data_IF_995065474401
#
_entry.id   IF_995065474401
#
_cell.length_a   1.000
_cell.length_b   1.000
_cell.length_c   1.000
_cell.angle_alpha   90.00
_cell.angle_beta   90.00
_cell.angle_gamma   90.00
#
_symmetry.space_group_name_H-M   'P 1'
#
loop_
_entity.id
_entity.type
_entity.pdbx_description
1 polymer ?
#
# COMPACT_ATOMS: atom_id res chain seq x y z
N UNK A 1 -5.98 29.07 6.91
CA UNK A 1 -5.34 29.60 6.25
C UNK A 1 -4.71 29.97 5.11
N UNK A 2 -3.91 28.63 4.54
CA UNK A 2 -3.79 28.41 3.03
C UNK A 2 -4.95 28.77 2.14
N UNK A 3 -6.11 27.95 2.47
CA UNK A 3 -7.14 27.93 1.26
C UNK A 3 -7.42 29.42 0.90
N UNK A 4 -7.89 30.04 1.65
CA UNK A 4 -8.09 31.79 1.54
C UNK A 4 -7.35 32.60 1.06
N UNK A 5 -6.32 32.19 1.28
CA UNK A 5 -4.61 32.91 0.65
C UNK A 5 -4.56 32.19 -1.09
N UNK A 6 -5.01 31.03 -1.36
CA UNK A 6 -4.86 30.69 -2.44
C UNK A 6 -6.43 31.09 -3.42
N UNK A 7 -7.63 31.50 -2.57
CA UNK A 7 -8.70 31.85 -3.06
C UNK A 7 -8.33 33.53 -3.34
N UNK A 8 -7.70 34.19 -2.63
CA UNK A 8 -7.39 35.79 -2.69
C UNK A 8 -6.78 35.96 -4.25
N UNK A 9 -5.87 34.74 -4.11
CA UNK A 9 -4.79 34.49 -5.15
C UNK A 9 -5.59 34.46 -6.69
N UNK A 10 -6.03 33.30 -6.93
CA UNK A 10 -6.97 33.09 -7.73
C UNK A 10 -8.33 32.90 -7.69
N UNK A 11 -9.17 34.36 -7.87
CA UNK A 11 -10.62 34.47 -7.13
C UNK A 11 -11.26 33.58 -8.32
N UNK A 12 -10.76 33.32 -9.79
CA UNK A 12 -11.73 32.76 -10.64
C UNK A 12 -11.36 30.85 -10.09
N UNK A 13 -10.56 30.42 -9.76
CA UNK A 13 -10.22 28.97 -9.56
C UNK A 13 -11.74 28.33 -8.96
N UNK A 14 -12.31 27.07 -9.28
CA UNK A 14 -13.47 26.46 -8.64
C UNK A 14 -12.80 26.13 -7.36
N UNK A 15 -13.86 25.63 -6.86
CA UNK A 15 -13.88 25.47 -5.19
C UNK A 15 -12.77 24.05 -5.29
N UNK A 16 -13.07 23.04 -5.82
CA UNK A 16 -12.63 21.43 -6.05
C UNK A 16 -10.66 22.07 -6.58
N UNK A 17 -10.55 23.01 -6.83
CA UNK A 17 -8.96 23.39 -7.52
C UNK A 17 -8.39 23.83 -6.38
N UNK A 18 -9.03 24.45 -5.12
CA UNK A 18 -8.07 25.35 -4.63
C UNK A 18 -8.35 23.95 -3.16
N UNK A 19 -8.93 23.51 -3.07
CA UNK A 19 -9.08 22.07 -2.00
C UNK A 19 -7.95 21.06 -2.63
N UNK A 20 -7.96 20.51 -3.54
CA UNK A 20 -6.34 19.64 -4.31
C UNK A 20 -5.51 20.62 -3.75
N UNK A 21 -5.30 21.45 -3.93
CA UNK A 21 -4.12 22.33 -3.89
C UNK A 21 -3.59 23.27 -2.47
N UNK A 22 -4.55 22.99 -1.25
CA UNK A 22 -4.79 23.35 0.02
C UNK A 22 -3.19 22.59 0.78
N UNK A 23 -2.36 23.65 0.68
CA UNK A 23 -0.87 23.57 1.14
C UNK A 23 -1.33 22.62 3.34
N UNK A 24 -2.43 23.14 3.62
CA UNK A 24 -2.53 23.04 4.88
C UNK A 24 -2.66 21.42 5.03
N UNK A 25 -2.57 20.42 3.94
CA UNK A 25 -2.79 18.81 4.00
C UNK A 25 -0.86 18.01 3.80
N UNK A 26 -0.27 18.74 3.75
CA UNK A 26 0.90 18.63 3.63
C UNK A 26 1.56 18.18 2.17
N UNK A 27 3.01 18.23 1.80
CA UNK A 27 3.74 17.70 0.83
C UNK A 27 2.57 16.28 -0.50
N UNK A 28 2.62 16.18 -1.54
CA UNK A 28 2.14 15.11 -1.94
C UNK A 28 2.62 14.10 -1.78
N UNK A 29 2.07 13.05 -0.86
CA UNK A 29 3.29 11.41 -0.79
C UNK A 29 3.72 11.00 -1.93
N UNK A 30 5.12 10.71 -2.06
CA UNK A 30 5.40 9.75 -3.10
C UNK A 30 4.89 8.46 -3.37
N UNK A 31 4.39 7.67 -4.58
CA UNK A 31 4.26 6.34 -4.63
C UNK A 31 4.41 5.38 -3.99
N UNK A 32 4.52 4.09 -3.47
CA UNK A 32 4.97 3.15 -2.79
C UNK A 32 5.76 2.43 -4.13
N UNK A 33 7.24 2.91 -4.51
CA UNK A 33 7.95 2.46 -5.13
C UNK A 33 9.16 2.55 -4.84
N UNK A 34 9.76 1.38 -5.60
CA UNK A 34 11.03 1.70 -5.06
C UNK A 34 12.04 1.09 -5.98
N UNK A 35 13.34 0.65 -5.98
CA UNK A 35 14.22 -0.13 -7.08
C UNK A 35 13.47 -1.86 -7.28
N UNK A 36 13.36 -2.03 -8.52
CA UNK A 36 12.65 -3.37 -8.84
C UNK A 36 13.81 -4.77 -8.31
N UNK A 37 13.45 -5.13 -7.73
CA UNK A 37 14.55 -6.50 -7.50
C UNK A 37 13.94 -7.84 -8.78
N UNK A 38 15.01 -8.59 -8.97
CA UNK A 38 14.86 -9.80 -9.39
C UNK A 38 14.66 -11.11 -8.32
N UNK A 39 14.04 -12.12 -8.87
CA UNK A 39 13.88 -13.36 -7.91
C UNK A 39 14.72 -13.34 -6.66
N UNK A 40 16.27 -13.49 -7.09
CA UNK A 40 17.57 -13.87 -6.28
C UNK A 40 17.67 -12.56 -5.61
N UNK A 41 17.49 -10.77 -5.84
CA UNK A 41 17.43 -10.34 -5.17
C UNK A 41 16.39 -9.65 -3.74
N UNK A 42 15.44 -10.10 -4.50
CA UNK A 42 14.14 -10.28 -3.81
C UNK A 42 13.64 -10.90 -2.43
N UNK A 43 14.40 -12.46 -2.64
CA UNK A 43 14.35 -12.99 -1.52
C UNK A 43 15.89 -12.97 -0.65
N UNK A 44 17.07 -12.08 -0.77
CA UNK A 44 17.52 -11.67 -0.08
C UNK A 44 17.14 -10.60 0.99
N UNK A 45 16.22 -9.54 0.16
CA UNK A 45 15.33 -8.78 0.61
C UNK A 45 14.44 -9.28 1.62
N UNK A 46 13.70 -10.28 1.50
CA UNK A 46 12.74 -10.95 2.03
C UNK A 46 13.40 -11.57 3.28
N UNK A 47 15.15 -12.26 3.63
CA UNK A 47 15.83 -12.77 4.46
C UNK A 47 15.84 -11.41 5.59
N UNK A 48 16.31 -10.36 4.72
CA UNK A 48 17.38 -9.23 5.41
C UNK A 48 16.14 -8.22 6.43
N UNK A 49 14.53 -8.46 5.59
CA UNK A 49 13.86 -8.26 6.05
C UNK A 49 12.78 -8.66 7.54
N UNK A 50 12.89 -10.02 7.36
CA UNK A 50 12.80 -11.13 8.70
C UNK A 50 13.76 -10.68 9.89
N UNK A 51 15.13 -10.70 9.43
CA UNK A 51 15.86 -10.01 10.97
C UNK A 51 15.58 -8.55 11.24
N UNK A 52 15.11 -7.78 10.42
CA UNK A 52 14.65 -6.34 11.13
C UNK A 52 13.40 -6.53 11.75
N UNK A 53 12.27 -6.81 11.59
CA UNK A 53 11.02 -6.93 11.67
C UNK A 53 10.75 -7.50 13.27
N UNK A 54 11.21 -6.71 13.85
CA UNK A 54 10.74 -6.74 15.55
C UNK A 54 9.26 -6.66 15.58
N UNK A 55 8.62 -7.86 15.83
CA UNK A 55 6.97 -7.86 16.61
C UNK A 55 6.76 -8.13 17.43
N UNK A 56 5.31 -7.82 18.08
CA UNK A 56 4.55 -8.32 19.65
C UNK A 56 3.50 -8.27 19.48
N UNK A 57 2.82 -8.70 20.43
CA UNK A 57 1.24 -8.81 20.72
C UNK A 57 0.56 -7.35 21.10
N UNK A 58 0.78 -6.56 20.27
CA UNK A 58 -0.48 -5.08 20.78
C UNK A 58 -0.89 -5.39 21.84
N UNK A 59 -0.63 -3.83 22.26
CA UNK A 59 -1.84 -3.28 23.50
C UNK A 59 -3.35 -2.88 22.27
N UNK A 60 -4.63 -3.03 22.92
CA UNK A 60 -5.67 -2.45 22.75
C UNK A 60 -5.82 -0.96 21.92
N UNK A 61 -5.18 -0.18 22.34
CA UNK A 61 -4.81 0.79 22.36
C UNK A 61 -4.01 1.70 20.98
N UNK A 62 -3.58 0.52 20.08
CA UNK A 62 -2.62 1.15 19.00
C UNK A 62 -3.25 0.63 17.72
N UNK A 63 -4.50 0.37 17.38
CA UNK A 63 -5.11 0.22 16.24
C UNK A 63 -4.92 1.41 15.27
N UNK A 64 -4.03 2.39 14.71
CA UNK A 64 -4.20 3.32 13.79
C UNK A 64 -5.08 2.58 11.94
N UNK A 65 -4.89 1.27 11.98
CA UNK A 65 -5.30 1.11 10.81
C UNK A 65 -6.08 1.51 9.76
N UNK A 66 -7.41 1.62 10.41
CA UNK A 66 -8.82 1.37 9.98
C UNK A 66 -9.16 3.43 9.90
N UNK A 67 -8.70 3.82 10.62
CA UNK A 67 -8.42 5.48 10.54
C UNK A 67 -7.44 5.70 9.14
N UNK A 68 -6.77 4.90 8.52
CA UNK A 68 -5.59 5.26 7.72
C UNK A 68 -6.38 4.81 6.78
N UNK A 69 -6.99 3.38 6.14
CA UNK A 69 -7.84 2.90 5.33
C UNK A 69 -9.02 4.21 5.09
N UNK A 70 -9.54 4.49 5.70
CA UNK A 70 -10.68 5.26 5.59
C UNK A 70 -10.07 6.97 4.97
N UNK A 71 -9.26 7.38 5.42
CA UNK A 71 -8.57 8.50 4.88
C UNK A 71 -7.75 8.06 3.16
N UNK A 72 -7.17 7.04 3.27
CA UNK A 72 -7.07 6.99 2.23
C UNK A 72 -8.18 6.81 0.92
N UNK A 73 -9.00 5.98 1.43
CA UNK A 73 -10.37 6.01 0.36
C UNK A 73 -11.31 7.09 0.22
N UNK A 74 -11.19 8.04 0.94
CA UNK A 74 -11.88 9.91 0.71
C UNK A 74 -10.64 10.23 -0.06
N UNK A 75 -9.48 10.52 0.12
CA UNK A 75 -8.34 11.08 -0.32
C UNK A 75 -8.46 10.76 -1.99
N UNK A 76 -8.71 8.95 -2.56
CA UNK A 76 -8.69 8.62 -3.98
C UNK A 76 -9.79 9.13 -3.84
N UNK A 77 -11.42 9.02 -3.53
CA UNK A 77 -12.28 9.90 -3.91
C UNK A 77 -12.44 10.93 -4.44
N UNK A 78 -11.69 12.25 -3.68
CA UNK A 78 -11.56 13.23 -3.83
C UNK A 78 -10.62 13.92 -5.15
N UNK A 79 -9.74 12.95 -5.22
CA UNK A 79 -8.91 12.74 -6.14
C UNK A 79 -9.29 12.29 -7.63
N UNK A 80 -10.22 11.22 -7.47
CA UNK A 80 -11.16 10.46 -9.20
C UNK A 80 -12.02 11.89 -9.42
N UNK A 81 -12.71 12.30 -7.95
CA UNK A 81 -13.52 12.99 -8.52
C UNK A 81 -13.33 14.64 -9.29
N UNK A 82 -11.71 14.81 -9.18
CA UNK A 82 -10.92 16.22 -9.42
C UNK A 82 -10.81 15.72 -10.64
N UNK A 83 -9.99 14.38 -11.34
CA UNK A 83 -9.67 14.02 -12.20
C UNK A 83 -10.74 13.91 -13.41
N UNK A 84 -12.09 13.33 -12.91
CA UNK A 84 -12.97 13.67 -13.54
C UNK A 84 -13.73 14.81 -14.14
N UNK A 85 -13.55 16.11 -12.97
CA UNK A 85 -13.80 17.36 -13.55
C UNK A 85 -13.29 18.27 -14.72
N UNK A 86 -11.73 17.87 -14.89
CA UNK A 86 -11.34 18.29 -15.61
C UNK A 86 -11.34 17.15 -17.12
N UNK A 87 -11.28 16.52 -17.45
CA UNK A 87 -12.08 15.21 -18.27
C UNK A 87 -13.14 16.08 -18.92
N UNK A 88 -13.81 16.02 -18.70
CA UNK A 88 -14.86 16.94 -19.17
C UNK A 88 -14.85 18.22 -19.15
N UNK A 89 -13.65 19.01 -19.12
CA UNK A 89 -13.59 20.28 -19.53
C UNK A 89 -12.60 20.61 -20.82
N UNK A 90 -11.93 19.45 -21.74
CA UNK A 90 -12.12 19.45 -22.86
C UNK A 90 -9.90 19.61 -22.73
N UNK A 91 -9.33 18.87 -21.73
CA UNK A 91 -7.77 19.16 -21.49
C UNK A 91 -7.31 18.24 -21.57
N UNK A 92 -6.39 18.08 -21.44
CA UNK A 92 -5.70 16.22 -21.69
C UNK A 92 -5.75 15.49 -20.41
N UNK A 93 -5.92 14.82 -20.35
CA UNK A 93 -5.73 13.75 -19.02
C UNK A 93 -4.52 12.85 -19.33
N UNK A 94 -3.64 12.52 -18.01
CA UNK A 94 -2.20 11.88 -18.21
C UNK A 94 -3.36 10.52 -18.45
N UNK A 95 -2.34 9.65 -19.01
CA UNK A 95 -2.37 8.22 -19.01
C UNK A 95 -2.89 7.23 -17.70
N UNK A 96 -2.39 7.72 -17.03
CA UNK A 96 -2.50 7.36 -15.53
C UNK A 96 -4.11 7.71 -14.93
N UNK A 97 -4.43 9.28 -15.65
CA UNK A 97 -5.70 9.30 -15.04
C UNK A 97 -6.46 9.12 -16.23
N UNK A 98 -6.33 8.57 -16.77
CA UNK A 98 -7.43 7.74 -17.70
C UNK A 98 -7.53 6.19 -17.41
N UNK A 99 -6.26 5.51 -16.39
CA UNK A 99 -6.35 4.65 -15.90
C UNK A 99 -7.53 4.02 -14.97
N UNK A 100 -6.96 5.41 -14.27
CA UNK A 100 -7.87 5.82 -12.96
C UNK A 100 -9.33 5.46 -13.15
N UNK A 101 -9.87 6.61 -13.78
CA UNK A 101 -10.97 6.89 -14.33
C UNK A 101 -11.74 5.39 -14.97
N UNK A 102 -11.53 4.98 -16.22
CA UNK A 102 -11.98 3.87 -16.66
C UNK A 102 -12.33 2.76 -15.26
N UNK A 103 -11.13 2.35 -14.39
CA UNK A 103 -11.34 1.14 -13.52
C UNK A 103 -11.41 1.36 -12.02
N UNK A 104 -11.83 2.88 -12.29
CA UNK A 104 -12.24 3.18 -10.49
C UNK A 104 -13.48 2.59 -9.43
N UNK A 105 -14.46 1.63 -10.44
CA UNK A 105 -15.42 1.08 -10.14
C UNK A 105 -14.92 -0.67 -9.64
N UNK A 106 -13.55 -0.90 -10.11
CA UNK A 106 -12.32 -2.34 -9.78
C UNK A 106 -12.69 -1.80 -8.35
N UNK A 107 -11.40 -0.39 -8.37
CA UNK A 107 -11.10 -0.21 -7.27
C UNK A 107 -12.64 -0.28 -6.32
N UNK A 108 -13.40 0.13 -6.47
CA UNK A 108 -14.46 0.58 -4.99
C UNK A 108 -15.00 -0.69 -4.50
N UNK A 109 -14.91 -1.77 -5.63
CA UNK A 109 -15.00 -3.31 -5.80
C UNK A 109 -14.06 -4.02 -4.44
N UNK A 110 -13.23 -3.41 -4.87
CA UNK A 110 -11.68 -3.97 -3.63
C UNK A 110 -11.91 -3.53 -2.38
N UNK A 111 -12.61 -2.37 -1.95
CA UNK A 111 -13.01 -2.11 -0.75
C UNK A 111 -13.93 -2.89 -0.10
N UNK A 112 -15.35 -3.34 -0.01
CA UNK A 112 -15.68 -4.19 -0.29
C UNK A 112 -15.21 -5.46 0.37
N UNK A 113 -14.27 -6.34 -0.40
CA UNK A 113 -13.66 -7.16 0.07
C UNK A 113 -12.27 -6.74 1.47
N UNK A 114 -11.98 -6.13 1.34
CA UNK A 114 -11.50 -5.39 2.53
C UNK A 114 -11.98 -5.11 3.87
N UNK A 115 -13.08 -4.58 3.64
CA UNK A 115 -13.99 -4.70 4.95
C UNK A 115 -14.21 -6.05 5.33
N UNK A 116 -14.74 -6.78 4.81
CA UNK A 116 -15.33 -8.44 5.00
C UNK A 116 -13.83 -9.48 5.09
N UNK A 117 -12.88 -9.13 4.51
CA UNK A 117 -11.57 -10.15 4.82
C UNK A 117 -10.75 -9.60 5.59
N UNK A 118 -10.72 -8.72 6.34
CA UNK A 118 -10.01 -8.21 7.52
C UNK A 118 -10.90 -7.63 8.72
N UNK A 119 -11.93 -8.43 9.86
CA UNK A 119 -12.94 -8.00 10.92
C UNK A 119 -11.80 -7.44 11.64
N UNK A 120 -11.86 -6.42 12.32
CA UNK A 120 -11.16 -5.45 13.32
C UNK A 120 -10.45 -6.53 14.24
N UNK A 121 -11.93 -7.71 14.69
CA UNK A 121 -11.50 -8.62 16.03
C UNK A 121 -10.22 -9.10 15.45
N UNK A 122 -9.93 -9.75 13.90
CA UNK A 122 -8.92 -10.35 13.56
C UNK A 122 -7.72 -9.97 13.46
N UNK A 123 -7.59 -8.69 13.29
CA UNK A 123 -6.91 -7.55 12.67
C UNK A 123 -6.00 -7.41 14.25
N UNK A 124 -6.83 -7.21 15.19
CA UNK A 124 -6.21 -7.17 16.39
C UNK A 124 -5.39 -8.19 17.31
N UNK A 125 -5.50 -9.54 16.22
CA UNK A 125 -4.43 -10.31 17.12
C UNK A 125 -3.36 -10.52 16.51
N UNK A 126 -3.14 -9.91 15.26
CA UNK A 126 -2.16 -9.83 14.47
C UNK A 126 -0.74 -9.27 15.48
N UNK A 127 0.29 -9.89 15.19
CA UNK A 127 1.82 -8.99 15.89
C UNK A 127 1.80 -7.82 15.22
N UNK A 128 2.37 -6.42 15.99
CA UNK A 128 2.65 -5.54 15.64
C UNK A 128 4.01 -5.22 15.60
N UNK A 129 4.68 -4.15 14.56
CA UNK A 129 5.93 -4.21 14.18
C UNK A 129 5.96 -2.92 15.64
N UNK A 130 7.06 -3.36 16.28
CA UNK A 130 8.14 -2.39 17.27
C UNK A 130 8.77 -1.04 16.78
N UNK A 131 9.03 -0.86 15.50
CA UNK A 131 10.35 -0.13 15.17
C UNK A 131 9.85 1.06 14.10
N UNK A 132 9.82 2.08 13.97
CA UNK A 132 9.73 3.05 12.89
C UNK A 132 10.34 2.31 11.33
N UNK A 133 9.46 2.70 10.36
CA UNK A 133 8.67 4.06 10.27
C UNK A 133 6.97 3.50 10.54
N UNK A 134 6.76 1.99 10.60
CA UNK A 134 5.66 1.50 10.57
C UNK A 134 5.10 0.63 12.10
N UNK A 135 5.63 1.47 12.87
CA UNK A 135 5.77 0.82 14.33
C UNK A 135 3.96 1.34 14.86
N UNK A 136 3.61 0.38 15.25
CA UNK A 136 1.63 -0.22 15.47
C UNK A 136 1.15 -0.57 14.38
N UNK A 137 1.68 -0.72 13.13
CA UNK A 137 0.86 -1.35 12.47
C UNK A 137 1.20 -3.32 12.43
N UNK A 138 0.31 -3.97 11.90
CA UNK A 138 1.11 -5.65 11.73
C UNK A 138 2.10 -5.66 10.76
N UNK A 139 2.74 -6.72 11.49
CA UNK A 139 4.10 -6.87 10.90
C UNK A 139 3.54 -7.64 9.35
N UNK A 140 2.33 -8.12 9.46
CA UNK A 140 1.81 -8.63 7.54
C UNK A 140 2.06 -7.12 6.74
N UNK A 141 1.96 -6.21 7.28
CA UNK A 141 1.64 -4.84 6.60
C UNK A 141 2.90 -4.56 6.40
N UNK A 142 3.96 -4.38 6.66
CA UNK A 142 5.14 -3.98 6.76
C UNK A 142 5.90 -5.47 5.62
N UNK A 143 5.27 -6.50 5.52
CA UNK A 143 5.55 -7.54 4.41
C UNK A 143 4.84 -7.23 3.05
N UNK A 144 3.51 -6.44 3.34
CA UNK A 144 3.16 -6.59 2.11
C UNK A 144 3.50 -5.28 1.37
N UNK A 145 3.79 -4.53 2.07
CA UNK A 145 4.59 -2.68 2.02
C UNK A 145 5.64 -3.16 1.10
N UNK A 146 6.93 -3.72 2.09
CA UNK A 146 7.94 -4.32 1.10
C UNK A 146 7.73 -4.61 -0.19
N UNK A 147 7.04 -5.74 -0.86
CA UNK A 147 6.33 -6.11 -1.62
C UNK A 147 6.01 -5.07 -2.36
N UNK A 148 4.88 -4.88 -2.43
CA UNK A 148 4.44 -3.85 -3.31
C UNK A 148 5.53 -2.65 -3.61
N UNK A 149 6.31 -2.03 -2.90
CA UNK A 149 7.07 -1.11 -2.93
C UNK A 149 8.25 -1.59 -4.10
N UNK A 150 8.98 -3.09 -3.81
CA UNK A 150 10.24 -3.42 -4.65
C UNK A 150 9.72 -4.40 -6.03
N UNK A 151 8.22 -4.52 -6.44
CA UNK A 151 7.69 -4.93 -7.44
C UNK A 151 7.02 -3.82 -8.43
N UNK A 152 6.77 -2.53 -7.86
CA UNK A 152 5.62 -1.47 -8.23
C UNK A 152 4.72 -1.94 -8.06
N UNK A 153 3.87 -2.14 -7.70
CA UNK A 153 2.43 -3.34 -7.37
C UNK A 153 2.49 -3.88 -7.90
N UNK A 154 3.27 -4.91 -9.20
CA UNK A 154 3.22 -5.70 -9.97
C UNK A 154 2.98 -6.86 -9.00
N UNK A 155 1.52 -7.96 -8.94
CA UNK A 155 1.56 -9.06 -7.92
C UNK A 155 1.97 -10.20 -9.39
N UNK A 156 3.11 -11.11 -8.56
CA UNK A 156 3.17 -12.59 -8.73
C UNK A 156 3.48 -13.29 -7.85
N UNK A 157 2.95 -14.89 -8.24
CA UNK A 157 2.98 -15.86 -7.60
C UNK A 157 4.40 -16.30 -7.18
N UNK A 158 5.42 -16.45 -8.16
CA UNK A 158 6.24 -17.08 -7.86
C UNK A 158 7.18 -16.22 -6.86
N UNK A 159 7.22 -14.77 -7.33
CA UNK A 159 7.58 -13.77 -6.19
C UNK A 159 7.54 -14.23 -4.81
N UNK A 160 6.68 -13.68 -4.83
CA UNK A 160 5.75 -13.89 -3.16
C UNK A 160 5.90 -15.08 -2.36
N UNK A 161 5.70 -16.40 -2.97
CA UNK A 161 6.59 -17.44 -2.33
C UNK A 161 7.51 -16.88 -2.06
N UNK A 162 8.77 -17.30 -2.91
CA UNK A 162 10.15 -16.87 -2.66
C UNK A 162 10.32 -16.05 -1.52
N UNK A 163 10.03 -14.45 -1.62
CA UNK A 163 10.13 -13.67 -0.49
C UNK A 163 9.90 -14.15 0.53
N UNK A 164 8.56 -14.77 0.76
CA UNK A 164 7.56 -15.11 2.37
C UNK A 164 8.45 -16.37 2.42
N UNK A 165 9.27 -17.35 2.15
CA UNK A 165 10.52 -18.40 2.53
C UNK A 165 11.14 -17.67 2.97
N UNK A 166 11.85 -17.32 2.22
CA UNK A 166 13.02 -16.61 2.65
C UNK A 166 12.82 -15.82 3.56
N UNK A 167 11.80 -14.84 3.81
CA UNK A 167 11.49 -13.63 4.99
C UNK A 167 11.31 -15.21 6.37
N UNK A 168 11.29 -16.06 6.23
CA UNK A 168 10.69 -17.03 7.27
C UNK A 168 11.73 -17.87 8.15
N UNK A 169 12.92 -17.93 7.14
CA UNK A 169 14.08 -18.61 7.66
C UNK A 169 14.65 -17.46 8.51
N UNK A 170 14.40 -15.92 8.97
CA UNK A 170 14.58 -15.51 9.90
C UNK A 170 13.64 -15.17 10.82
N UNK A 171 12.53 -15.43 10.27
CA UNK A 171 11.48 -14.79 11.48
C UNK A 171 9.95 -15.84 11.25
N UNK A 172 9.62 -16.30 11.48
CA UNK A 172 8.12 -16.94 11.49
C UNK A 172 7.47 -16.12 11.87
N UNK A 173 6.56 -16.39 10.22
CA UNK A 173 4.89 -15.86 10.33
C UNK A 173 3.98 -16.97 10.90
N UNK A 174 3.11 -16.07 11.91
CA UNK A 174 2.23 -16.85 12.39
C UNK A 174 1.17 -17.65 11.09
N UNK A 175 0.43 -18.30 11.33
CA UNK A 175 -0.75 -18.57 10.16
C UNK A 175 -2.04 -17.69 9.78
N UNK A 176 -2.42 -17.25 11.00
CA UNK A 176 -3.21 -15.49 10.72
C UNK A 176 -2.60 -14.35 10.13
N UNK A 177 -1.00 -14.16 10.32
CA UNK A 177 -0.12 -13.07 9.47
C UNK A 177 -0.67 -13.95 7.52
N UNK A 178 -0.22 -14.93 7.73
CA UNK A 178 -0.68 -15.45 6.11
C UNK A 178 -1.86 -15.37 5.57
N UNK A 179 -2.83 -15.78 6.61
CA UNK A 179 -4.18 -15.53 5.95
C UNK A 179 -4.62 -14.07 6.00
N UNK A 180 -4.02 -12.96 6.50
CA UNK A 180 -3.83 -11.76 6.36
C UNK A 180 -3.34 -11.39 5.49
N UNK A 181 -2.55 -11.87 4.29
CA UNK A 181 -1.37 -11.22 3.32
C UNK A 181 -2.10 -10.56 2.34
N UNK A 182 -3.28 -11.62 1.76
CA UNK A 182 -4.39 -11.10 0.49
C UNK A 182 -4.96 -9.82 0.93
N UNK A 183 -5.77 -9.56 1.81
CA UNK A 183 -6.14 -8.43 2.03
C UNK A 183 -5.44 -7.25 2.72
N UNK A 184 -4.29 -7.73 2.91
CA UNK A 184 -3.05 -6.30 3.20
C UNK A 184 -2.70 -5.92 1.59
N UNK A 185 -2.07 -6.93 1.40
CA UNK A 185 -1.93 -6.11 -0.34
C UNK A 185 -2.77 -5.29 -0.86
N UNK A 186 -4.09 -5.72 -0.69
CA UNK A 186 -5.09 -4.99 -1.42
C UNK A 186 -5.02 -3.36 -0.39
N UNK A 187 -4.90 -3.87 0.86
CA UNK A 187 -4.86 -2.26 1.31
C UNK A 187 -3.87 -1.40 1.05
N UNK A 188 -2.42 -2.02 0.73
CA UNK A 188 -1.01 -1.25 0.66
C UNK A 188 -1.03 -1.01 -1.11
N UNK A 189 -1.88 -1.58 -1.83
CA UNK A 189 -2.33 -1.74 -3.41
C UNK A 189 -3.28 -0.20 -3.37
N UNK A 190 -4.10 -0.02 -2.57
CA UNK A 190 -4.86 0.87 -2.45
C UNK A 190 -4.76 2.04 -1.73
N UNK A 191 -3.60 1.74 -1.13
CA UNK A 191 -3.30 3.38 -0.42
C UNK A 191 -2.20 3.97 -1.77
N UNK A 192 -1.44 2.95 -2.33
CA UNK A 192 -0.47 3.32 -3.68
C UNK A 192 -1.80 4.05 -4.74
N UNK A 193 -2.76 3.43 -5.07
CA UNK A 193 -3.55 4.18 -6.11
C UNK A 193 -3.88 5.72 -5.43
N UNK A 194 -3.92 5.79 -3.94
CA UNK A 194 -4.63 6.69 -3.59
C UNK A 194 -3.26 7.98 -3.33
N UNK A 195 -2.07 8.03 -3.36
CA UNK A 195 -0.87 8.34 -3.63
C UNK A 195 -0.51 8.70 -5.03
N UNK A 196 -1.17 7.82 -5.62
CA UNK A 196 -0.76 8.18 -7.10
C UNK A 196 -2.17 9.11 -7.55
N UNK A 197 -3.50 9.00 -7.55
CA UNK A 197 -4.65 9.76 -7.85
C UNK A 197 -4.24 11.03 -7.01
N UNK A 198 -3.90 11.29 -6.45
CA UNK A 198 -3.56 12.53 -5.39
C UNK A 198 -2.45 13.53 -5.98
N UNK A 199 -1.42 12.76 -6.64
CA UNK A 199 -0.33 13.30 -7.47
C UNK A 199 -0.71 13.65 -8.48
N UNK A 200 -1.67 12.69 -9.62
CA UNK A 200 -2.16 13.41 -10.83
C UNK A 200 -2.85 14.24 -10.83
N UNK A 201 -3.93 14.35 -9.82
CA UNK A 201 -4.62 15.55 -9.62
C UNK A 201 -4.31 16.69 -8.51
N UNK A 202 -2.81 16.58 -8.45
CA UNK A 202 -2.72 18.02 -8.04
C UNK A 202 -1.47 18.15 -9.34
N UNK A 203 -0.67 17.74 -9.90
CA UNK A 203 0.13 18.20 -10.18
C UNK A 203 -1.00 18.60 -11.69
N UNK A 204 -2.31 18.27 -12.20
CA UNK A 204 -3.10 18.63 -12.89
C UNK A 204 -3.66 20.41 -12.30
N UNK A 205 -4.15 20.21 -11.06
CA UNK A 205 -4.62 21.60 -10.34
C UNK A 205 -2.98 22.45 -10.45
N UNK A 206 -2.41 22.18 -10.19
CA UNK A 206 -1.43 22.86 -10.21
C UNK A 206 -0.69 23.60 -11.85
N UNK A 207 -0.95 22.93 -13.14
CA UNK A 207 -1.05 23.41 -14.18
C UNK A 207 -2.29 23.85 -14.70
N UNK A 208 -3.62 23.68 -13.89
CA UNK A 208 -4.77 24.87 -14.18
C UNK A 208 -4.81 26.12 -13.53
N UNK A 209 -4.20 25.93 -12.44
CA UNK A 209 -3.84 27.55 -11.30
C UNK A 209 -2.56 28.23 -12.64
N UNK A 210 -1.89 27.39 -13.07
CA UNK A 210 -1.28 28.42 -14.21
C UNK A 210 -1.78 28.64 -15.58
N UNK A 211 -2.62 27.92 -15.68
CA UNK A 211 -3.56 28.57 -17.17
C UNK A 211 -3.97 29.85 -16.28
N UNK A 212 -4.75 29.74 -15.56
CA UNK A 212 -5.73 31.06 -14.50
C UNK A 212 -4.98 32.06 -14.71
N UNK A 213 -3.74 31.84 -13.96
CA UNK A 213 -2.44 33.17 -14.04
C UNK A 213 -2.49 33.75 -15.36
N UNK A 214 -2.37 33.10 -16.32
CA UNK A 214 -1.67 33.30 -17.60
C UNK A 214 -2.92 34.19 -18.51
N UNK A 215 -4.32 33.35 -18.11
CA UNK A 215 -5.27 34.03 -18.82
C UNK A 215 -5.57 35.07 -17.96
N UNK A 216 -4.60 36.04 -17.52
CA UNK A 216 -5.20 37.07 -16.46
C UNK A 216 -3.97 37.56 -16.08
N UNK A 217 -2.86 37.45 -16.76
CA UNK A 217 -1.42 37.85 -16.40
C UNK A 217 -1.33 39.46 -15.76
N UNK A 218 -2.00 40.10 -16.80
CA UNK A 218 -2.45 41.69 -16.40
C UNK A 218 -2.91 41.61 -15.17
N UNK A 219 -3.47 40.76 -14.50
CA UNK A 219 -4.23 40.84 -13.61
C UNK A 219 -2.99 40.58 -12.25
N UNK A 220 -1.63 40.09 -12.46
CA UNK A 220 -0.72 39.51 -11.50
C UNK A 220 0.48 40.30 -11.69
N UNK A 221 0.91 40.55 -10.23
CA UNK A 221 2.44 41.03 -10.56
C UNK A 221 3.56 39.57 -10.13
N UNK A 222 4.94 39.98 -9.94
CA UNK A 222 5.66 39.06 -10.33
C UNK A 222 5.66 38.75 -8.52
N UNK A 223 5.46 39.40 -7.59
CA UNK A 223 5.41 39.35 -6.15
C UNK A 223 4.35 38.21 -6.05
N UNK A 224 3.44 38.63 -6.83
CA UNK A 224 1.84 37.68 -6.58
C UNK A 224 1.84 36.68 -7.08
N UNK A 225 3.21 36.21 -7.66
CA UNK A 225 3.53 35.20 -8.69
C UNK A 225 4.59 33.78 -7.52
N UNK A 226 5.17 34.61 -7.11
CA UNK A 226 6.06 34.17 -5.79
C UNK A 226 5.07 33.92 -4.73
N UNK A 227 4.62 34.69 -4.52
CA UNK A 227 3.50 34.45 -3.35
C UNK A 227 2.69 32.96 -3.54
N UNK A 228 2.07 33.14 -4.96
CA UNK A 228 1.32 31.92 -5.27
C UNK A 228 2.31 30.91 -5.04
N UNK A 229 3.49 30.63 -6.23
CA UNK A 229 4.72 29.62 -6.13
C UNK A 229 4.54 29.19 -4.35
N UNK A 230 4.92 29.95 -3.34
CA UNK A 230 5.22 29.34 -2.27
C UNK A 230 3.97 28.55 -1.19
N UNK A 231 2.89 28.84 -1.61
CA UNK A 231 1.44 28.32 -1.69
C UNK A 231 1.94 26.66 -2.25
N UNK A 232 2.06 26.37 -3.64
CA UNK A 232 1.82 25.53 -4.20
C UNK A 232 3.22 24.48 -4.19
N UNK A 233 4.39 24.97 -3.40
CA UNK A 233 5.48 24.38 -2.60
C UNK A 233 5.15 23.81 -1.70
N UNK A 234 4.54 24.22 -0.53
CA UNK A 234 4.04 23.70 0.53
C UNK A 234 2.98 22.34 0.32
N UNK A 235 2.29 22.15 -0.86
CA UNK A 235 1.81 21.13 -1.76
C UNK A 235 2.98 20.70 -2.28
N UNK A 236 3.93 20.82 -2.70
CA UNK A 236 4.78 19.73 -3.64
C UNK A 236 4.37 20.14 -5.14
N UNK A 237 3.94 21.07 -5.49
CA UNK A 237 3.47 21.17 -7.15
C UNK A 237 4.09 22.13 -7.66
N UNK A 238 4.96 22.87 -7.30
CA UNK A 238 5.56 24.05 -7.72
C UNK A 238 6.03 24.07 -8.74
N UNK A 239 6.94 23.05 -9.20
CA UNK A 239 7.58 22.26 -10.24
C UNK A 239 6.73 22.27 -11.38
N UNK A 240 5.00 21.91 -11.25
CA UNK A 240 4.24 21.47 -12.23
C UNK A 240 3.96 22.65 -12.52
N UNK A 241 3.46 23.42 -11.75
CA UNK A 241 2.94 24.95 -11.70
C UNK A 241 4.04 26.16 -13.01
N UNK A 242 5.24 25.76 -12.85
CA UNK A 242 6.61 26.62 -13.00
C UNK A 242 6.80 26.23 -14.85
N UNK A 243 6.35 24.58 -14.79
CA UNK A 243 6.43 23.95 -16.24
C UNK A 243 5.75 24.01 -16.95
N UNK A 244 4.32 24.59 -16.83
CA UNK A 244 2.86 25.14 -17.45
C UNK A 244 3.31 26.57 -17.57
N UNK A 245 3.67 27.58 -16.53
CA UNK A 245 3.96 28.47 -17.02
C UNK A 245 4.72 28.97 -18.34
N UNK A 246 6.06 28.12 -18.10
CA UNK A 246 6.78 28.29 -18.72
C UNK A 246 6.42 27.57 -20.41
N UNK A 247 5.50 26.71 -20.32
CA UNK A 247 4.35 26.59 -21.74
C UNK A 247 3.64 27.74 -22.39
N UNK A 248 2.81 28.58 -21.41
CA UNK A 248 1.87 29.14 -21.74
C UNK A 248 2.39 30.76 -22.31
N UNK A 249 3.86 31.06 -21.18
CA UNK A 249 4.33 32.07 -21.82
C UNK A 249 4.77 31.90 -23.20
N UNK A 250 5.47 30.65 -23.35
CA UNK A 250 5.82 31.23 -25.35
C UNK A 250 5.44 31.20 -25.93
N UNK A 251 3.95 30.21 -26.15
CA UNK A 251 2.62 30.31 -26.48
C UNK A 251 2.05 31.76 -26.84
N UNK A 252 2.01 32.35 -25.48
CA UNK A 252 2.05 34.08 -25.58
C UNK A 252 3.05 34.73 -26.47
N UNK A 253 3.88 33.93 -26.46
CA UNK A 253 4.86 35.12 -27.21
C UNK A 253 4.85 34.96 -28.70
N UNK A 254 4.66 33.47 -29.04
CA UNK A 254 4.59 33.35 -30.66
C UNK A 254 3.20 33.75 -31.21
N UNK A 255 2.42 34.08 -30.16
CA UNK A 255 0.78 34.54 -30.39
C UNK A 255 0.70 36.33 -30.40
N UNK A 256 1.81 37.06 -29.62
CA UNK A 256 2.03 38.45 -29.45
C UNK A 256 2.16 38.99 -31.37
N UNK A 257 1.44 38.90 -31.96
CA UNK A 257 1.45 40.01 -33.06
C UNK A 257 0.63 41.64 -32.55
N UNK A 258 -0.47 41.43 -31.48
CA UNK A 258 -1.10 42.76 -31.32
C UNK A 258 -1.52 42.62 -29.94
N UNK A 259 -1.10 41.73 -28.50
CA UNK A 259 -1.08 41.98 -27.25
C UNK A 259 -0.12 43.12 -26.71
N UNK A 260 -1.01 43.71 -25.68
CA UNK A 260 -0.89 44.87 -24.74
C UNK A 260 0.26 44.51 -24.08
N UNK A 261 0.61 43.52 -23.77
CA UNK A 261 0.94 43.22 -21.89
C UNK A 261 1.81 42.88 -22.02
N UNK A 262 3.03 43.58 -21.50
CA UNK A 262 4.84 42.82 -21.30
C UNK A 262 5.12 42.05 -20.42
N UNK A 263 5.29 40.51 -21.52
CA UNK A 263 5.42 39.19 -20.37
C UNK A 263 6.92 39.21 -20.18
N UNK A 264 7.96 39.82 -20.56
CA UNK A 264 9.52 40.20 -20.39
C UNK A 264 9.73 40.43 -18.45
N UNK A 265 9.20 40.87 -17.58
CA UNK A 265 9.05 40.53 -16.25
C UNK A 265 9.03 39.53 -15.62
N UNK A 266 8.13 38.69 -16.23
CA UNK A 266 7.71 37.19 -15.85
C UNK A 266 8.65 36.17 -16.74
N UNK A 267 8.92 36.05 -17.65
CA UNK A 267 9.95 35.40 -18.31
C UNK A 267 11.44 35.26 -17.29
N UNK A 268 11.88 36.73 -17.03
CA UNK A 268 13.25 36.74 -16.23
C UNK A 268 12.28 36.00 -15.05
N UNK A 269 11.22 36.55 -14.33
CA UNK A 269 10.87 35.87 -12.77
C UNK A 269 11.13 34.20 -12.95
N UNK A 270 10.35 33.92 -14.36
CA UNK A 270 10.91 32.60 -14.76
C UNK A 270 11.74 31.74 -14.50
N UNK A 271 12.76 32.36 -15.82
CA UNK A 271 14.12 31.90 -15.55
C UNK A 271 15.08 32.05 -14.41
N UNK A 272 14.45 32.94 -13.63
CA UNK A 272 14.96 32.76 -12.10
C UNK A 272 14.70 31.63 -11.35
N UNK A 273 13.07 30.90 -11.40
CA UNK A 273 12.50 30.03 -10.67
C UNK A 273 13.03 29.02 -11.12
N UNK A 274 13.39 28.97 -12.69
CA UNK A 274 13.11 27.41 -13.63
C UNK A 274 14.32 27.77 -14.48
N UNK A 275 15.84 27.82 -14.41
CA UNK A 275 16.73 27.94 -14.99
C UNK A 275 16.96 26.63 -16.24
N UNK A 276 16.49 25.43 -15.19
CA UNK A 276 16.41 23.95 -16.76
C UNK A 276 15.30 23.70 -16.50
N UNK A 277 15.11 24.08 -17.79
CA UNK A 277 13.24 23.87 -18.39
C UNK A 277 13.27 22.20 -18.87
N UNK A 278 14.47 21.79 -19.85
CA UNK A 278 14.88 20.65 -20.23
C UNK A 278 14.95 19.60 -19.52
N UNK A 279 15.52 19.74 -18.04
CA UNK A 279 15.36 18.55 -16.90
C UNK A 279 14.27 18.74 -16.76
N UNK A 280 13.54 19.60 -15.88
CA UNK A 280 12.16 19.28 -16.05
C UNK A 280 11.55 18.69 -16.76
N UNK A 281 11.61 18.85 -17.91
CA UNK A 281 10.24 18.14 -18.90
C UNK A 281 10.60 16.65 -19.07
N UNK A 282 11.74 16.36 -18.98
CA UNK A 282 12.84 15.17 -19.08
C UNK A 282 12.07 14.53 -18.32
N UNK A 283 12.40 14.61 -16.75
CA UNK A 283 11.69 14.08 -15.31
C UNK A 283 10.43 14.19 -15.37
N UNK A 284 9.52 14.94 -15.77
CA UNK A 284 8.13 15.23 -16.00
C UNK A 284 7.72 13.93 -16.87
N UNK A 285 8.28 13.93 -17.85
CA UNK A 285 7.59 12.62 -18.79
C UNK A 285 8.00 11.54 -18.48
N UNK A 286 9.07 10.85 -17.99
CA UNK A 286 10.03 9.99 -17.15
C UNK A 286 8.90 9.94 -15.67
N UNK A 287 8.36 10.98 -15.11
CA UNK A 287 7.58 10.58 -13.71
C UNK A 287 5.75 9.74 -14.09
N UNK A 288 5.57 10.43 -15.63
CA UNK A 288 4.38 10.08 -15.94
C UNK A 288 4.11 9.07 -16.45
N UNK A 289 5.17 8.21 -17.27
CA UNK A 289 5.46 7.40 -17.23
C UNK A 289 5.34 6.11 -16.53
N UNK A 290 6.40 6.64 -15.39
CA UNK A 290 6.07 5.52 -14.11
C UNK A 290 4.94 5.41 -13.26
N UNK A 291 4.18 6.86 -13.38
CA UNK A 291 3.05 6.43 -12.31
C UNK A 291 1.90 5.89 -13.27
N UNK A 292 1.89 5.89 -14.55
CA UNK A 292 0.72 4.70 -15.76
C UNK A 292 1.29 3.65 -15.02
N UNK A 293 2.37 3.26 -15.65
CA UNK A 293 2.64 1.75 -14.92
C UNK A 293 2.10 1.45 -13.69
N UNK A 294 2.99 2.02 -12.13
CA UNK A 294 2.24 1.81 -11.17
C UNK A 294 0.76 1.84 -10.95
N UNK A 295 -0.03 2.56 -11.98
CA UNK A 295 -1.80 3.00 -11.80
C UNK A 295 -2.02 1.17 -12.34
N UNK A 296 -1.41 0.98 -13.62
CA UNK A 296 -1.91 -0.22 -14.06
C UNK A 296 -1.63 -1.51 -13.49
N UNK A 297 -0.52 -1.59 -13.10
CA UNK A 297 0.45 -2.49 -12.14
C UNK A 297 -0.71 -2.62 -11.10
N UNK A 298 -0.94 -1.95 -10.09
CA UNK A 298 -1.62 -1.95 -9.02
C UNK A 298 -3.57 -2.44 -9.16
N UNK A 299 -3.62 -1.89 -9.93
CA UNK A 299 -5.53 -2.13 -10.86
C UNK A 299 -5.38 -3.79 -11.13
N UNK A 300 -4.23 -4.36 -11.51
CA UNK A 300 -4.26 -5.74 -12.48
C UNK A 300 -4.23 -6.11 -11.52
N UNK A 301 -3.16 -6.15 -10.47
CA UNK A 301 -2.98 -6.85 -9.22
C UNK A 301 -3.88 -6.79 -8.07
N UNK A 302 -4.63 -6.06 -7.93
CA UNK A 302 -6.19 -6.13 -6.91
C UNK A 302 -7.02 -7.22 -7.79
N UNK A 303 -7.01 -7.24 -9.05
CA UNK A 303 -7.65 -8.54 -9.74
C UNK A 303 -7.34 -9.66 -9.29
N UNK A 304 -5.87 -9.40 -9.84
CA UNK A 304 -5.53 -10.96 -9.43
C UNK A 304 -4.83 -11.56 -8.31
N UNK A 305 -4.81 -10.56 -7.25
CA UNK A 305 -4.89 -11.22 -5.75
C UNK A 305 -6.38 -11.68 -5.19
N UNK A 306 -7.54 -11.71 -6.13
CA UNK A 306 -8.74 -11.64 -6.05
C UNK A 306 -8.41 -13.38 -6.54
N UNK A 307 -8.08 -13.61 -7.91
CA UNK A 307 -8.25 -15.18 -8.00
C UNK A 307 -7.32 -15.81 -7.83
N UNK A 308 -6.32 -15.49 -7.29
CA UNK A 308 -5.02 -16.41 -6.64
C UNK A 308 -5.59 -17.33 -5.47
N UNK A 309 -4.92 -18.80 -5.59
CA UNK A 309 -4.99 -19.66 -5.09
C UNK A 309 -4.45 -20.16 -3.55
N UNK A 310 -4.78 -18.83 -2.58
CA UNK A 310 -4.43 -18.31 -1.85
C UNK A 310 -4.00 -19.38 -1.01
N UNK A 311 -5.02 -20.96 -0.68
CA UNK A 311 -4.89 -21.99 -0.11
C UNK A 311 -3.62 -22.62 -0.55
N UNK A 312 -3.32 -22.93 -1.70
CA UNK A 312 -1.73 -23.16 -2.60
C UNK A 312 -0.33 -22.62 -1.72
N UNK A 313 -1.48 -20.97 -2.08
CA UNK A 313 0.59 -19.92 -1.68
C UNK A 313 0.44 -19.87 -0.08
N UNK A 314 -0.61 -20.04 0.72
CA UNK A 314 -0.31 -20.52 2.45
C UNK A 314 0.43 -21.61 2.24
N UNK A 315 -0.39 -22.72 2.03
CA UNK A 315 0.08 -24.32 1.80
C UNK A 315 2.09 -24.07 1.60
N UNK A 316 2.52 -23.77 0.76
CA UNK A 316 3.71 -23.49 0.05
C UNK A 316 4.64 -22.24 0.81
N UNK A 317 4.16 -21.36 1.10
CA UNK A 317 4.71 -20.84 1.64
C UNK A 317 5.29 -20.63 3.27
N UNK A 318 3.83 -20.98 4.10
CA UNK A 318 4.01 -20.92 5.40
C UNK A 318 4.53 -22.04 6.20
N UNK A 319 5.70 -21.66 7.10
CA UNK A 319 6.78 -23.04 7.61
C UNK A 319 5.41 -24.13 8.45
N UNK A 320 4.41 -23.30 8.86
CA UNK A 320 3.54 -23.97 10.02
C UNK A 320 2.88 -25.15 9.00
N UNK A 321 2.55 -24.61 7.80
CA UNK A 321 1.87 -25.53 6.84
C UNK A 321 2.62 -26.75 6.00
N UNK A 322 3.53 -26.01 5.89
CA UNK A 322 4.86 -27.20 5.43
C UNK A 322 5.33 -28.34 6.13
N UNK A 323 5.53 -27.30 7.30
CA UNK A 323 5.65 -28.92 8.37
C UNK A 323 4.50 -29.68 8.86
N UNK A 324 3.27 -29.46 9.19
CA UNK A 324 2.07 -30.03 9.34
C UNK A 324 1.47 -30.86 8.28
N UNK A 325 1.84 -30.47 6.42
CA UNK A 325 1.98 -31.80 5.26
C UNK A 325 3.15 -32.34 5.04
N UNK A 326 4.04 -32.84 6.38
CA UNK A 326 4.68 -34.13 6.28
C UNK A 326 4.11 -34.92 6.68
N UNK A 327 2.98 -34.75 7.71
CA UNK A 327 2.09 -36.18 8.36
C UNK A 327 1.57 -36.66 6.93
N UNK A 328 1.36 -37.84 6.58
CA UNK A 328 0.05 -38.32 5.63
C UNK A 328 -1.16 -37.98 5.99
N UNK A 329 -1.04 -38.49 7.53
CA UNK A 329 -2.86 -38.46 8.10
C UNK A 329 -3.09 -36.50 7.70
N UNK A 330 -2.47 -35.92 8.19
CA UNK A 330 -3.08 -34.33 7.89
C UNK A 330 -2.85 -34.28 6.57
N UNK A 331 -2.07 -34.79 5.73
CA UNK A 331 -2.14 -34.36 4.36
C UNK A 331 -3.37 -35.17 3.37
N UNK A 332 -4.07 -36.01 4.00
CA UNK A 332 -5.38 -36.96 3.55
C UNK A 332 -6.39 -36.61 4.24
N UNK A 333 -6.68 -35.48 5.15
CA UNK A 333 -7.82 -34.45 5.82
C UNK A 333 -8.18 -33.73 5.18
N UNK A 334 -9.75 -33.84 5.46
CA UNK A 334 -10.31 -32.81 5.04
C UNK A 334 -10.51 -31.37 5.13
N UNK A 335 -10.35 -30.07 4.22
CA UNK A 335 -9.92 -28.88 4.78
C UNK A 335 -10.64 -28.39 6.54
N UNK A 336 -11.90 -28.89 6.53
CA UNK A 336 -12.18 -28.44 7.59
C UNK A 336 -12.09 -29.39 8.86
N UNK A 337 -10.68 -29.96 8.93
CA UNK A 337 -10.37 -30.95 9.85
C UNK A 337 -9.29 -30.81 10.04
N UNK A 338 -8.23 -30.45 8.86
CA UNK A 338 -7.13 -29.21 9.24
C UNK A 338 -6.82 -27.97 9.77
N UNK A 339 -8.36 -27.23 9.23
CA UNK A 339 -8.95 -26.04 10.22
C UNK A 339 -8.66 -26.18 11.25
N UNK A 340 -9.66 -27.58 12.11
CA UNK A 340 -9.71 -27.22 13.50
C UNK A 340 -8.29 -27.56 14.24
N UNK A 341 -7.26 -28.58 13.49
CA UNK A 341 -6.01 -28.96 13.93
C UNK A 341 -5.10 -27.81 14.14
N UNK A 342 -5.24 -26.87 13.02
CA UNK A 342 -4.28 -25.65 12.86
C UNK A 342 -4.82 -24.60 14.19
N UNK A 343 -5.96 -24.25 14.26
CA UNK A 343 -6.72 -23.40 15.11
C UNK A 343 -6.47 -23.93 17.08
N UNK A 344 -6.60 -25.40 16.75
CA UNK A 344 -5.78 -26.18 17.88
C UNK A 344 -4.18 -25.54 18.34
N UNK A 345 -3.68 -25.44 17.44
CA UNK A 345 -1.88 -25.35 17.24
C UNK A 345 -1.99 -23.83 17.38
N UNK A 346 -2.52 -22.76 17.07
CA UNK A 346 -2.61 -21.47 17.17
C UNK A 346 -3.23 -21.38 18.84
N UNK A 347 -3.83 -21.96 19.57
CA UNK A 347 -4.74 -21.60 20.49
C UNK A 347 -3.67 -21.77 21.66
N UNK A 348 -2.78 -23.02 21.44
CA UNK A 348 -1.62 -23.95 22.41
C UNK A 348 -0.65 -23.38 22.01
N UNK A 349 -0.33 -22.72 21.40
CA UNK A 349 0.99 -21.69 20.99
C UNK A 349 0.95 -19.78 21.85
N UNK A 350 -0.78 -19.65 21.74
CA UNK A 350 -0.58 -18.71 22.87
C UNK A 350 -0.93 -18.94 23.80
N UNK A 351 -1.45 -19.77 24.54
CA UNK A 351 -1.73 -20.45 25.87
C UNK A 351 -0.15 -20.51 26.69
N UNK A 352 0.89 -21.19 25.62
CA UNK A 352 2.36 -21.65 26.19
C UNK A 352 3.48 -20.52 25.76
N UNK A 353 2.62 -19.31 25.37
CA UNK A 353 4.03 -19.11 24.32
C UNK A 353 5.46 -19.14 23.56
N UNK A 354 4.99 -19.89 22.83
CA UNK A 354 5.79 -21.23 22.05
C UNK A 354 5.60 -20.51 20.55
N UNK A 355 6.09 -20.60 20.03
CA UNK A 355 5.84 -20.48 18.17
C UNK A 355 4.64 -21.66 17.99
N UNK A 356 3.29 -21.27 16.78
CA UNK A 356 2.80 -22.33 16.19
C UNK A 356 3.76 -23.22 15.95
N UNK A 357 4.64 -23.70 15.16
CA UNK A 357 5.63 -24.36 14.40
C UNK A 357 6.39 -25.09 15.71
N UNK A 358 6.95 -24.33 16.99
CA UNK A 358 7.16 -25.44 17.59
C UNK A 358 6.08 -26.12 18.47
N UNK A 359 5.16 -25.97 18.78
CA UNK A 359 3.81 -26.57 18.95
C UNK A 359 3.73 -27.80 18.29
N UNK A 360 3.64 -27.46 16.86
CA UNK A 360 3.75 -28.53 15.91
C UNK A 360 4.12 -29.41 15.76
N UNK A 361 5.57 -29.01 15.96
CA UNK A 361 6.56 -30.25 16.03
C UNK A 361 6.61 -31.14 16.92
N UNK A 362 5.87 -30.64 18.07
CA UNK A 362 5.68 -31.34 19.61
C UNK A 362 4.52 -31.99 19.35
N UNK A 363 3.45 -32.13 18.35
CA UNK A 363 2.45 -32.51 18.32
C UNK A 363 2.71 -33.75 17.06
N UNK A 364 3.69 -33.54 16.57
CA UNK A 364 4.09 -34.37 15.43
C UNK A 364 4.77 -35.67 15.86
N UNK A 365 5.99 -35.40 16.70
CA UNK A 365 6.65 -36.39 18.00
C UNK A 365 5.91 -37.01 18.78
N UNK A 366 5.05 -36.23 18.82
CA UNK A 366 4.12 -37.09 20.06
C UNK A 366 3.38 -38.23 19.50
N UNK A 367 2.93 -37.97 18.19
CA UNK A 367 1.97 -38.38 17.01
C UNK A 367 2.62 -39.49 16.74
N UNK A 368 4.46 -39.87 16.60
CA UNK A 368 4.80 -40.72 15.99
C UNK A 368 5.79 -41.65 16.80
N UNK A 369 5.59 -41.07 18.28
CA UNK A 369 6.02 -42.26 18.70
C UNK A 369 5.22 -42.91 19.90
N UNK A 370 3.60 -42.64 19.60
CA UNK A 370 2.42 -43.60 19.58
C UNK A 370 1.92 -44.03 18.84
N UNK A 371 1.64 -43.81 17.26
CA UNK A 371 1.36 -44.64 16.51
C UNK A 371 1.83 -45.83 16.42
N UNK A 372 2.96 -46.22 16.73
CA UNK A 372 2.99 -48.15 16.53
C UNK A 372 2.57 -48.65 17.81
N UNK A 373 1.97 -47.91 18.82
CA UNK A 373 1.09 -48.69 20.17
C UNK A 373 -0.55 -48.65 19.75
N UNK A 374 -0.85 -47.60 19.32
CA UNK A 374 -2.23 -47.23 18.98
C UNK A 374 -2.82 -46.26 17.64
N UNK A 375 -2.81 -47.11 17.11
CA UNK A 375 -3.72 -46.50 16.07
C UNK A 375 -4.09 -44.86 15.80
N UNK A 376 -4.75 -45.00 16.72
CA UNK A 376 -5.99 -43.37 16.92
C UNK A 376 -5.46 -42.78 17.59
N UNK A 377 -3.77 -42.80 18.08
CA UNK A 377 -2.91 -41.69 18.61
C UNK A 377 -2.44 -40.89 16.94
N UNK A 378 -2.53 -41.48 15.86
CA UNK A 378 -2.07 -41.16 14.27
C UNK A 378 -2.94 -39.89 14.30
N UNK A 379 -4.17 -39.89 14.48
CA UNK A 379 -5.01 -38.68 14.54
C UNK A 379 -4.75 -36.72 15.36
N UNK A 380 -4.87 -35.91 14.99
CA UNK A 380 -3.75 -35.23 15.25
C UNK A 380 -5.17 -34.53 16.94
N UNK A 381 -6.82 -34.97 16.46
CA UNK A 381 -7.60 -34.64 17.51
C UNK A 381 -7.66 -35.31 18.62
N UNK A 382 -6.99 -36.51 18.93
CA UNK A 382 -6.54 -37.27 19.50
C UNK A 382 -5.74 -36.44 21.06
N UNK A 383 -5.15 -35.70 20.61
CA UNK A 383 -4.28 -35.11 21.15
C UNK A 383 -4.31 -33.58 21.43
N UNK A 384 -5.62 -32.71 20.59
CA UNK A 384 -5.56 -31.62 20.99
C UNK A 384 -7.17 -31.57 21.70
N UNK A 385 -7.59 -32.81 21.92
CA UNK A 385 -9.41 -32.91 22.08
C UNK A 385 -9.20 -34.10 23.09
N UNK A 386 -8.26 -35.36 22.63
CA UNK A 386 -8.92 -36.69 23.30
C UNK A 386 -8.21 -36.61 24.43
N UNK A 387 -7.49 -38.61 24.53
CA UNK A 387 -6.96 -38.89 25.63
C UNK A 387 -5.23 -38.48 26.09
N UNK A 388 -4.98 -37.86 24.61
CA UNK A 388 -3.20 -37.53 24.87
C UNK A 388 -3.48 -36.29 25.22
N UNK A 389 -4.29 -35.35 25.49
CA UNK A 389 -3.78 -34.49 25.71
C UNK A 389 -3.50 -33.97 26.87
N UNK A 390 -3.52 -34.54 28.07
CA UNK A 390 -2.90 -34.07 29.15
C UNK A 390 -1.05 -34.39 29.06
N UNK A 391 -0.69 -34.99 27.93
CA UNK A 391 0.98 -35.51 27.44
C UNK A 391 1.11 -34.48 26.59
N UNK A 392 0.20 -34.14 25.26
CA UNK A 392 0.40 -32.93 24.85
C UNK A 392 0.70 -31.41 25.82
N UNK A 393 0.12 -31.20 26.43
CA UNK A 393 -0.01 -30.16 27.63
C UNK A 393 0.89 -30.14 28.20
N UNK A 394 1.37 -30.82 29.01
CA UNK A 394 2.82 -31.08 29.76
C UNK A 394 4.18 -30.83 28.85
N UNK A 395 3.97 -31.56 27.75
CA UNK A 395 5.02 -31.14 26.43
C UNK A 395 5.44 -30.02 26.53
N UNK A 396 4.16 -29.00 26.53
CA UNK A 396 4.12 -27.87 26.06
C UNK A 396 4.34 -26.75 27.32
N UNK A 397 4.64 -27.46 28.61
CA UNK A 397 4.87 -26.93 29.96
C UNK A 397 3.79 -26.05 30.62
N UNK A 398 2.26 -26.63 29.86
CA UNK A 398 0.89 -25.92 30.38
C UNK A 398 0.41 -26.92 31.11
N UNK A 399 -0.35 -26.19 32.25
CA UNK A 399 -1.05 -27.00 32.88
C UNK A 399 -2.65 -27.43 32.52
N UNK A 400 -2.96 -29.05 32.70
CA UNK A 400 -4.52 -28.87 32.17
C UNK A 400 -5.75 -27.82 33.29
N UNK A 401 -6.13 -26.60 33.10
CA UNK A 401 -6.95 -25.74 33.35
C UNK A 401 -8.14 -26.50 34.11
N UNK A 402 -7.96 -26.58 35.29
CA UNK A 402 -8.93 -27.79 36.13
C UNK A 402 -11.09 -26.97 35.52
#
# INVERSE_FOLDING_TARGET
MAESALKRLLPQAPQALLRILDGARGPVQQPVRSEIFGLERFAQHGHSLGETHRAARGSWRAATFFPRLRSNIHTLREAHHYIGLQATSGYDISPAGEWLLDNFHLIEAQLKEIHEGLPRRYFRTLPLLQDEPLAGLPRIYGVAWAFVAHTDGAFDEELVLRFLTAYQETRELNLAEMWALPTTLRVVLIENLRRLAERVATNKAAREAANLCCDRLDSFSVGSLDELLALLEQRGVGRSFLGQMALRLHDLRRTTTTTTIDIAPFEAWLQVQLPDLASLRAQQAANQAADNLSVSNAVTSLRTIGDADWPDIVARSSTLMRLMLTSPVFAAEHSLTRDQTLHGIERLARRSGHSEVSVAQTLLDLKHGAELDNPAAGVASHWLHGPGRPTLLRALGLHEAA
#
